data_IF_255720283880
#
_entry.id   IF_255720283880
#
_cell.length_a   1.000
_cell.length_b   1.000
_cell.length_c   1.000
_cell.angle_alpha   90.00
_cell.angle_beta   90.00
_cell.angle_gamma   90.00
#
_symmetry.space_group_name_H-M   'P 1'
#
loop_
_entity.id
_entity.type
_entity.pdbx_description
1 polymer ?
#
# COMPACT_ATOMS: atom_id res chain seq x y z
N UNK A 1 20.34 -22.09 10.96
CA UNK A 1 18.93 -21.46 10.90
C UNK A 1 18.43 -22.05 11.73
N UNK A 2 18.26 -20.56 12.47
CA UNK A 2 16.68 -20.71 13.74
C UNK A 2 15.99 -20.00 13.26
N UNK A 3 15.13 -21.11 13.40
CA UNK A 3 13.33 -21.41 12.89
C UNK A 3 12.99 -19.39 12.47
N UNK A 4 12.11 -18.86 12.07
CA UNK A 4 11.77 -18.14 11.63
C UNK A 4 10.55 -18.18 12.66
N UNK A 5 10.55 -17.70 13.88
CA UNK A 5 9.14 -17.45 14.53
C UNK A 5 7.74 -17.45 13.74
N UNK A 6 7.08 -18.03 14.28
CA UNK A 6 5.38 -17.86 13.33
C UNK A 6 5.05 -16.83 14.31
N UNK A 7 5.43 -16.32 15.52
CA UNK A 7 5.29 -15.44 16.31
C UNK A 7 5.43 -13.83 16.08
N UNK A 8 6.01 -13.59 15.00
CA UNK A 8 6.00 -12.31 14.24
C UNK A 8 5.17 -10.79 13.67
N UNK A 9 4.80 -10.23 14.93
CA UNK A 9 3.92 -9.51 14.91
C UNK A 9 3.81 -9.41 13.30
N UNK A 10 4.74 -8.87 12.16
CA UNK A 10 4.33 -8.91 10.96
C UNK A 10 3.31 -9.76 9.91
N UNK A 11 3.70 -10.74 10.27
CA UNK A 11 3.03 -12.47 9.59
C UNK A 11 2.12 -12.69 10.04
N UNK A 12 1.87 -12.58 11.34
CA UNK A 12 0.11 -12.43 11.90
C UNK A 12 -1.10 -11.94 11.57
N UNK A 13 0.16 -10.24 10.83
CA UNK A 13 -1.16 -8.70 10.74
C UNK A 13 -0.99 -9.72 9.31
N UNK A 14 -0.39 -10.10 8.39
CA UNK A 14 -0.82 -10.48 7.26
C UNK A 14 -1.54 -11.36 6.74
N UNK A 15 -1.52 -12.73 7.74
CA UNK A 15 -2.38 -13.64 7.81
C UNK A 15 -3.85 -13.51 7.85
N UNK A 16 -3.85 -12.84 9.05
CA UNK A 16 -5.55 -12.16 10.02
C UNK A 16 -5.81 -11.31 8.92
N UNK A 17 -5.38 -11.00 7.88
CA UNK A 17 -5.82 -9.91 6.76
C UNK A 17 -6.08 -8.36 7.43
N UNK A 18 -5.03 -8.03 8.46
CA UNK A 18 -5.32 -6.77 9.54
C UNK A 18 -4.70 -5.71 8.67
N UNK A 19 -4.08 -5.98 7.52
CA UNK A 19 -3.35 -4.92 6.82
C UNK A 19 -3.00 -5.09 5.19
N UNK A 20 -2.94 -4.53 4.35
CA UNK A 20 -2.56 -4.62 3.12
C UNK A 20 -1.45 -4.25 2.72
N UNK A 21 -0.86 -5.55 2.22
CA UNK A 21 0.65 -5.41 2.13
C UNK A 21 0.97 -5.15 0.14
N UNK A 22 1.86 -3.91 0.11
CA UNK A 22 2.02 -3.74 -1.32
C UNK A 22 3.93 -3.46 -1.36
N UNK A 23 4.11 -2.88 -2.20
CA UNK A 23 5.44 -2.34 -3.00
C UNK A 23 5.37 -1.23 -3.52
N UNK A 24 5.57 -0.06 -2.68
CA UNK A 24 4.69 1.34 -3.45
C UNK A 24 5.88 2.38 -3.17
N UNK A 25 6.31 2.74 -2.12
CA UNK A 25 7.25 3.97 -1.83
C UNK A 25 9.50 2.82 -2.62
N UNK A 26 9.14 3.14 -3.49
CA UNK A 26 10.68 2.66 -4.22
C UNK A 26 10.84 1.45 -4.14
N UNK A 27 9.13 0.80 -4.30
CA UNK A 27 9.83 -0.92 -4.58
C UNK A 27 9.44 -1.47 -3.01
N UNK A 28 9.66 -0.70 -1.69
CA UNK A 28 9.64 -1.42 -0.02
C UNK A 28 8.30 -1.34 0.35
N UNK A 29 8.25 -2.25 1.01
CA UNK A 29 7.40 -2.74 1.76
C UNK A 29 6.42 -1.76 2.47
N UNK A 30 5.29 -1.85 2.37
CA UNK A 30 4.24 -1.17 2.82
C UNK A 30 3.22 -1.61 3.33
N UNK A 31 2.92 -1.58 4.57
CA UNK A 31 1.40 -2.13 5.14
C UNK A 31 0.37 -1.15 5.44
N UNK A 32 -0.44 -1.35 4.84
CA UNK A 32 -1.79 0.04 4.46
C UNK A 32 -2.95 -0.88 5.19
N UNK A 33 -3.56 0.26 6.51
CA UNK A 33 -4.37 0.48 7.16
C UNK A 33 -6.02 -0.56 6.01
N UNK A 34 -6.44 -0.96 6.12
CA UNK A 34 -7.91 -1.58 5.71
C UNK A 34 -8.59 -0.39 4.82
N UNK A 35 -8.58 0.68 6.29
CA UNK A 35 -9.50 1.79 5.82
C UNK A 35 -8.96 2.56 4.47
N UNK A 36 -7.65 2.76 4.68
CA UNK A 36 -6.66 3.59 3.84
C UNK A 36 -6.91 2.69 1.90
N UNK A 37 -6.99 1.37 2.01
CA UNK A 37 -6.85 0.39 0.79
C UNK A 37 -7.12 1.12 -0.52
N UNK A 38 -8.60 1.65 -0.15
CA UNK A 38 -9.10 2.55 -1.35
C UNK A 38 -8.33 4.39 -1.63
N UNK A 39 -8.02 4.49 -0.70
CA UNK A 39 -7.26 6.03 -1.29
C UNK A 39 -5.96 5.10 -2.04
N UNK A 40 -5.28 4.26 -1.42
CA UNK A 40 -4.28 3.73 -1.99
C UNK A 40 -4.11 3.33 -3.43
N UNK A 41 -5.54 2.36 -2.93
CA UNK A 41 -6.21 1.79 -4.60
C UNK A 41 -5.99 3.22 -5.81
N UNK A 42 -6.67 4.40 -5.43
CA UNK A 42 -7.30 5.57 -5.98
C UNK A 42 -5.82 6.10 -7.23
N UNK A 43 -4.68 6.10 -6.37
CA UNK A 43 -3.44 6.54 -6.33
C UNK A 43 -2.58 5.29 -7.07
N UNK A 44 -2.20 4.55 -7.34
CA UNK A 44 -1.66 3.73 -7.46
C UNK A 44 -2.28 2.27 -7.89
N UNK A 45 -3.37 1.89 -7.53
CA UNK A 45 -4.23 0.86 -8.60
C UNK A 45 -4.40 0.54 -10.11
N UNK A 46 -3.79 0.12 -10.63
CA UNK A 46 -4.02 -1.10 -12.08
C UNK A 46 -5.27 -1.08 -12.22
N UNK A 47 -6.22 -0.46 -13.65
CA UNK A 47 -7.43 -1.16 -13.61
C UNK A 47 -7.40 -1.77 -14.98
N UNK A 48 -8.36 -3.18 -14.91
CA UNK A 48 -7.89 -3.77 -15.67
C UNK A 48 -7.89 -3.61 -17.36
N UNK A 49 -8.67 -2.48 -17.35
CA UNK A 49 -8.71 -1.76 -18.66
C UNK A 49 -7.20 -1.61 -19.23
N UNK A 50 -6.35 -1.15 -18.34
CA UNK A 50 -4.86 -0.24 -18.30
C UNK A 50 -3.80 -1.37 -18.10
N UNK A 51 -4.16 -2.87 -17.58
CA UNK A 51 -3.54 -3.44 -17.90
C UNK A 51 -2.11 -3.99 -18.96
N UNK A 52 -2.62 -3.65 -20.12
CA UNK A 52 -2.06 -3.83 -20.82
C UNK A 52 -0.91 -2.98 -21.31
N UNK A 53 -1.18 -2.33 -20.94
CA UNK A 53 -0.35 -0.05 -21.49
C UNK A 53 0.78 -0.48 -19.90
N UNK A 54 0.10 -0.92 -18.64
CA UNK A 54 0.74 -0.64 -17.48
C UNK A 54 1.62 -1.82 -17.23
N UNK A 55 1.15 -2.99 -17.16
CA UNK A 55 1.77 -4.25 -16.88
C UNK A 55 2.86 -4.98 -18.30
N UNK A 56 3.97 -5.24 -17.75
CA UNK A 56 5.18 -5.88 -18.34
C UNK A 56 3.71 -7.22 -18.59
N UNK A 57 4.66 -8.07 -19.67
CA UNK A 57 3.98 -9.43 -20.50
C UNK A 57 4.18 -10.28 -19.03
N UNK A 58 5.65 -10.44 -18.03
CA UNK A 58 5.75 -10.91 -17.33
C UNK A 58 4.82 -11.16 -15.68
N UNK A 59 4.43 -9.80 -15.87
CA UNK A 59 3.21 -9.51 -14.85
C UNK A 59 1.98 -9.60 -15.15
N UNK A 60 1.56 -9.80 -16.12
CA UNK A 60 0.27 -10.34 -16.85
C UNK A 60 0.24 -11.78 -17.09
N UNK A 61 1.46 -12.38 -17.30
CA UNK A 61 1.61 -13.95 -17.30
C UNK A 61 0.95 -14.32 -15.83
N UNK A 62 1.67 -13.76 -14.67
CA UNK A 62 1.39 -14.33 -12.97
C UNK A 62 0.05 -13.73 -13.37
N UNK A 63 -0.51 -12.83 -13.37
CA UNK A 63 -1.68 -12.51 -12.84
C UNK A 63 -2.69 -13.64 -13.62
N UNK A 64 -2.34 -13.65 -14.81
CA UNK A 64 -3.49 -14.76 -15.38
C UNK A 64 -3.66 -16.05 -14.91
N UNK A 65 -2.22 -16.14 -13.98
CA UNK A 65 -2.73 -17.87 -13.42
C UNK A 65 -2.82 -17.35 -12.17
N UNK A 66 -2.77 -16.57 -11.22
CA UNK A 66 -3.46 -16.17 -10.32
C UNK A 66 -5.13 -15.74 -10.65
N UNK A 67 -5.48 -15.12 -11.68
CA UNK A 67 -7.15 -15.36 -11.83
C UNK A 67 -7.80 -16.85 -12.29
N UNK A 68 -6.74 -17.79 -12.55
CA UNK A 68 -7.28 -19.17 -12.54
C UNK A 68 -7.52 -19.78 -11.78
N UNK A 69 -6.57 -19.86 -10.52
CA UNK A 69 -6.27 -20.40 -9.38
C UNK A 69 -6.57 -20.10 -7.98
N UNK A 70 -6.92 -18.45 -8.20
CA UNK A 70 -6.95 -17.51 -7.24
C UNK A 70 -5.84 -17.63 -5.86
N UNK A 71 -5.12 -18.47 -5.76
CA UNK A 71 -4.10 -18.86 -4.44
C UNK A 71 -3.03 -19.50 -4.69
N UNK A 72 -1.86 -19.00 -4.96
CA UNK A 72 -0.96 -20.11 -5.34
C UNK A 72 0.33 -20.14 -4.19
N UNK A 73 1.36 -20.87 -4.01
CA UNK A 73 2.89 -20.63 -3.85
C UNK A 73 3.61 -20.50 -4.54
N UNK A 74 4.79 -19.93 -3.68
CA UNK A 74 5.48 -18.91 -5.03
C UNK A 74 6.06 -19.60 -5.65
N UNK A 75 6.55 -20.57 -5.24
CA UNK A 75 7.44 -22.00 -6.43
C UNK A 75 6.58 -22.13 -7.32
N UNK A 76 4.91 -22.61 -7.16
CA UNK A 76 4.19 -23.59 -8.26
C UNK A 76 3.86 -22.13 -8.95
N UNK A 77 3.51 -20.80 -8.65
CA UNK A 77 3.39 -19.63 -9.53
C UNK A 77 4.47 -19.17 -10.34
N UNK A 78 5.57 -19.53 -9.92
CA UNK A 78 6.45 -19.56 -10.68
C UNK A 78 6.52 -19.99 -11.84
N UNK A 79 6.60 -21.49 -11.58
CA UNK A 79 6.56 -22.77 -12.75
C UNK A 79 4.87 -22.29 -13.54
N UNK A 80 4.13 -22.50 -12.74
CA UNK A 80 2.83 -21.99 -13.82
C UNK A 80 2.62 -20.60 -14.71
N UNK A 81 3.23 -19.61 -14.40
CA UNK A 81 3.25 -18.48 -15.33
C UNK A 81 4.41 -18.88 -16.52
N UNK A 82 5.14 -19.53 -16.59
CA UNK A 82 6.13 -19.69 -17.72
C UNK A 82 6.54 -18.54 -17.77
N UNK A 83 6.92 -17.77 -16.42
CA UNK A 83 7.98 -17.05 -16.68
C UNK A 83 9.76 -17.23 -16.25
N UNK A 84 10.25 -17.11 -17.10
CA UNK A 84 11.66 -17.41 -17.53
C UNK A 84 12.59 -17.01 -16.33
N UNK A 85 13.59 -17.17 -15.25
CA UNK A 85 14.41 -16.45 -14.61
C UNK A 85 13.63 -15.97 -13.44
N UNK A 86 14.07 -16.35 -12.14
CA UNK A 86 13.94 -16.10 -11.29
C UNK A 86 13.82 -14.54 -10.75
N UNK A 87 14.89 -13.66 -11.65
CA UNK A 87 14.63 -12.38 -11.42
C UNK A 87 13.34 -11.56 -12.20
N UNK A 88 13.31 -11.96 -13.15
CA UNK A 88 11.70 -11.89 -14.20
C UNK A 88 10.87 -12.22 -12.88
N UNK A 89 10.80 -13.28 -12.79
CA UNK A 89 9.46 -13.29 -12.03
C UNK A 89 9.31 -12.59 -10.63
N UNK A 90 9.85 -11.74 -10.07
CA UNK A 90 10.42 -11.81 -9.45
C UNK A 90 9.66 -10.13 -9.13
N UNK A 91 10.57 -9.51 -10.10
CA UNK A 91 10.10 -8.21 -11.18
C UNK A 91 8.72 -7.90 -11.33
N UNK A 92 8.18 -9.25 -12.25
CA UNK A 92 6.47 -9.14 -12.48
C UNK A 92 5.86 -9.12 -11.46
N UNK A 93 6.04 -10.20 -10.25
CA UNK A 93 5.16 -10.28 -8.82
C UNK A 93 5.11 -8.77 -8.28
N UNK A 94 6.50 -8.26 -8.26
CA UNK A 94 6.81 -6.62 -7.53
C UNK A 94 6.08 -5.98 -8.20
N UNK A 95 6.07 -5.31 -9.35
CA UNK A 95 4.65 -4.90 -10.12
C UNK A 95 3.57 -5.36 -10.03
N UNK A 96 2.92 -6.19 -9.98
CA UNK A 96 1.58 -6.31 -9.33
C UNK A 96 1.31 -5.86 -7.95
N UNK A 97 2.40 -6.34 -7.17
CA UNK A 97 1.84 -5.99 -5.54
C UNK A 97 2.30 -4.41 -5.44
N UNK A 98 3.21 -3.75 -6.74
CA UNK A 98 2.90 -1.85 -6.57
C UNK A 98 1.89 -1.67 -7.48
N UNK A 99 1.10 -2.65 -8.25
CA UNK A 99 -0.10 -1.94 -8.83
C UNK A 99 -1.16 -1.92 -8.04
N UNK A 100 -0.99 -2.81 -6.65
CA UNK A 100 -2.38 -2.96 -5.72
C UNK A 100 -3.49 -4.01 -6.57
N UNK A 101 -3.06 -5.41 -7.58
CA UNK A 101 -3.38 -6.45 -7.70
C UNK A 101 -3.18 -7.83 -6.86
N UNK A 102 -1.93 -8.14 -6.30
CA UNK A 102 -1.68 -9.29 -5.56
C UNK A 102 -1.34 -8.90 -4.38
N UNK A 103 -1.66 -9.61 -3.13
CA UNK A 103 -1.25 -10.07 -2.20
C UNK A 103 -0.73 -10.57 -1.66
N UNK A 104 0.13 -11.04 -0.43
CA UNK A 104 0.51 -12.69 0.21
C UNK A 104 -0.91 -12.48 1.05
N UNK A 105 -1.41 -14.31 1.01
CA UNK A 105 -2.56 -14.48 1.71
C UNK A 105 -1.80 -15.12 3.15
N UNK A 106 -0.86 -15.80 2.91
CA UNK A 106 -0.35 -16.20 3.89
C UNK A 106 1.37 -16.52 3.56
N UNK A 107 1.88 -17.57 4.66
CA UNK A 107 3.22 -17.34 4.89
C UNK A 107 3.22 -18.83 6.22
N UNK A 108 3.90 -19.39 4.99
CA UNK A 108 4.32 -21.13 4.96
C UNK A 108 5.78 -21.23 5.68
N UNK A 109 6.15 -22.23 7.12
CA UNK A 109 7.49 -21.81 7.11
C UNK A 109 8.40 -23.41 7.00
N UNK A 110 7.19 -24.34 6.51
CA UNK A 110 7.53 -26.00 6.28
C UNK A 110 7.18 -25.95 4.83
N UNK A 111 7.70 -26.68 4.54
CA UNK A 111 9.30 -27.54 4.15
C UNK A 111 10.06 -26.25 4.22
N UNK A 112 9.94 -24.75 3.50
CA UNK A 112 10.73 -24.12 3.35
C UNK A 112 9.83 -22.41 3.42
N UNK A 113 10.82 -21.68 4.06
CA UNK A 113 9.75 -20.26 4.04
C UNK A 113 9.18 -19.51 2.44
N UNK A 114 7.87 -19.88 2.39
CA UNK A 114 7.35 -19.10 1.37
C UNK A 114 6.11 -18.31 1.52
N UNK A 115 5.74 -17.37 0.54
CA UNK A 115 4.62 -16.80 0.79
C UNK A 115 3.49 -17.53 -0.24
N UNK A 116 2.05 -17.30 0.36
CA UNK A 116 1.16 -17.83 -1.14
C UNK A 116 0.78 -16.82 -1.58
N UNK A 117 0.04 -16.63 -2.36
CA UNK A 117 -0.16 -15.22 -3.58
C UNK A 117 -1.51 -15.24 -3.09
N UNK A 118 -2.16 -14.34 -3.49
CA UNK A 118 -3.87 -14.00 -4.16
C UNK A 118 -4.05 -13.04 -4.88
N UNK A 119 -5.07 -12.52 -5.08
CA UNK A 119 -5.69 -11.22 -5.86
C UNK A 119 -5.71 -10.62 -4.60
N UNK A 120 -5.99 -9.10 -4.75
CA UNK A 120 -6.19 -8.38 -3.69
C UNK A 120 -7.22 -8.12 -3.20
N UNK A 121 -8.05 -8.00 -4.36
CA UNK A 121 -9.73 -7.97 -4.95
C UNK A 121 -10.33 -9.23 -3.65
N UNK A 122 -9.77 -10.57 -3.49
CA UNK A 122 -10.10 -11.81 -2.74
C UNK A 122 -9.88 -11.33 -1.75
N UNK A 123 -8.73 -10.59 -1.27
CA UNK A 123 -8.94 -10.66 0.27
C UNK A 123 -9.60 -9.18 0.88
N UNK A 124 -9.25 -8.15 -0.06
CA UNK A 124 -9.98 -6.80 0.29
C UNK A 124 -10.93 -6.20 -0.43
N UNK A 125 -12.28 -6.96 -0.55
CA UNK A 125 -12.94 -6.81 -1.43
C UNK A 125 -13.99 -5.89 -1.42
N UNK A 126 -14.26 -5.45 -0.41
CA UNK A 126 -15.17 -3.81 0.13
C UNK A 126 -13.84 -2.96 0.06
N UNK A 127 -13.02 -2.52 0.20
CA UNK A 127 -11.91 -1.90 0.06
C UNK A 127 -11.32 -1.43 -1.42
N UNK A 128 -11.44 -2.77 -2.31
CA UNK A 128 -10.99 -2.73 -3.01
C UNK A 128 -12.61 -2.26 -4.43
N UNK A 129 -13.35 -2.38 -3.87
CA UNK A 129 -14.88 -2.05 -4.58
C UNK A 129 -14.96 -0.40 -4.41
N UNK A 130 -14.70 0.45 -3.34
CA UNK A 130 -14.75 1.61 -3.42
C UNK A 130 -13.77 2.50 -4.17
N UNK A 131 -14.99 3.02 -4.83
CA UNK A 131 -14.27 4.55 -5.47
C UNK A 131 -13.77 5.55 -5.00
N UNK A 132 -12.99 6.10 -5.58
CA UNK A 132 -12.48 6.81 -4.22
C UNK A 132 -11.76 8.18 -5.56
N UNK A 133 -12.14 9.43 -5.43
CA UNK A 133 -11.54 10.24 -6.65
C UNK A 133 -9.48 10.49 -6.18
N UNK A 134 -8.72 10.49 -7.30
CA UNK A 134 -7.29 11.04 -7.02
C UNK A 134 -7.32 12.22 -5.80
N UNK A 135 -7.51 13.31 -6.30
CA UNK A 135 -7.42 14.13 -5.37
C UNK A 135 -8.19 14.17 -3.78
N UNK A 136 -9.06 13.36 -3.52
CA UNK A 136 -9.90 13.10 -2.13
C UNK A 136 -8.91 11.83 -1.50
N UNK A 137 -7.83 11.09 -2.69
CA UNK A 137 -7.28 9.99 -1.98
C UNK A 137 -5.76 10.61 -1.95
N UNK A 138 -5.21 11.62 -2.55
CA UNK A 138 -4.30 12.60 -1.69
C UNK A 138 -4.24 13.40 -0.68
N UNK A 139 -5.77 13.75 -0.51
CA UNK A 139 -5.78 14.38 0.86
C UNK A 139 -5.72 13.40 1.69
N UNK A 140 -6.55 12.26 2.10
CA UNK A 140 -6.41 11.57 3.09
C UNK A 140 -5.84 10.94 3.04
N UNK A 141 -4.47 10.43 1.96
CA UNK A 141 -3.29 9.71 2.74
C UNK A 141 -2.28 11.38 3.40
N UNK A 142 -1.97 12.35 2.75
CA UNK A 142 -1.81 13.49 3.18
C UNK A 142 -2.48 13.75 4.98
N UNK A 143 -3.60 13.48 5.25
CA UNK A 143 -4.39 13.33 6.71
C UNK A 143 -3.44 12.61 7.28
N UNK A 144 -3.67 11.28 7.08
CA UNK A 144 -2.93 10.12 7.59
C UNK A 144 -2.01 10.06 8.64
N UNK A 145 -0.83 10.84 7.23
CA UNK A 145 0.34 11.09 7.47
C UNK A 145 0.54 12.13 8.53
N UNK A 146 -0.12 13.33 8.56
CA UNK A 146 -0.18 14.40 9.34
C UNK A 146 -0.62 14.16 10.98
N UNK A 147 -2.24 13.18 11.08
CA UNK A 147 -2.26 12.75 12.07
C UNK A 147 -1.19 12.08 12.85
N UNK A 148 -0.10 11.30 11.84
CA UNK A 148 0.91 10.38 13.02
C UNK A 148 1.90 11.24 13.01
N UNK A 149 2.27 12.29 12.62
CA UNK A 149 3.43 12.67 12.43
C UNK A 149 3.42 14.40 13.03
N UNK A 150 2.19 14.52 13.24
CA UNK A 150 1.79 16.01 13.91
C UNK A 150 2.07 16.88 13.14
N UNK A 151 3.48 16.87 12.33
CA UNK A 151 4.39 17.70 11.21
C UNK A 151 4.72 16.89 10.21
N UNK A 152 4.94 18.01 8.81
CA UNK A 152 5.84 17.47 7.86
C UNK A 152 6.75 18.08 7.48
N UNK A 153 7.73 17.96 6.97
CA UNK A 153 8.63 18.97 6.54
C UNK A 153 8.74 18.64 4.71
N UNK A 154 9.34 19.40 4.29
CA UNK A 154 9.94 19.18 2.93
C UNK A 154 9.63 17.86 2.07
N UNK A 155 9.02 17.38 1.46
CA UNK A 155 9.36 16.20 0.36
C UNK A 155 9.30 15.16 1.16
N UNK A 156 8.59 15.64 2.78
CA UNK A 156 8.74 13.95 3.73
C UNK A 156 7.48 13.25 3.43
N UNK A 157 6.30 13.35 3.38
CA UNK A 157 4.96 12.72 2.62
C UNK A 157 5.68 11.85 1.58
N UNK A 158 6.46 12.52 0.53
CA UNK A 158 6.56 12.18 -0.73
C UNK A 158 7.64 10.93 -0.68
N UNK A 159 8.42 11.29 0.12
CA UNK A 159 9.27 10.04 0.27
C UNK A 159 8.95 8.78 1.31
N UNK A 160 8.12 9.05 1.88
CA UNK A 160 7.71 8.07 2.80
C UNK A 160 6.46 7.61 2.29
N UNK A 161 5.66 7.80 1.41
CA UNK A 161 4.47 7.38 0.67
C UNK A 161 4.71 6.70 -0.38
N UNK A 162 5.85 7.45 -1.13
CA UNK A 162 5.88 7.18 -2.52
C UNK A 162 5.56 7.71 -3.81
N UNK A 163 5.00 8.75 -3.31
CA UNK A 163 3.84 9.85 -4.13
C UNK A 163 5.17 10.80 -4.49
N UNK A 164 4.52 11.32 -5.87
CA UNK A 164 5.60 12.76 -6.32
C UNK A 164 5.17 14.17 -5.48
N UNK A 165 6.55 14.56 -5.35
CA UNK A 165 6.19 15.81 -4.67
C UNK A 165 5.04 16.66 -4.86
N UNK A 166 4.67 17.23 -6.76
CA UNK A 166 3.62 17.82 -6.44
C UNK A 166 2.43 17.03 -6.14
N UNK A 167 2.28 15.74 -5.94
CA UNK A 167 1.04 15.04 -5.46
C UNK A 167 0.60 15.35 -4.19
N UNK A 168 2.13 15.05 -3.47
CA UNK A 168 2.06 15.65 -1.87
C UNK A 168 1.78 17.14 -1.55
N UNK A 169 2.27 17.74 -2.27
CA UNK A 169 2.17 19.06 -2.04
C UNK A 169 0.38 19.33 -2.55
N UNK A 170 -0.73 18.63 -3.45
CA UNK A 170 -2.15 18.95 -3.66
C UNK A 170 -2.47 18.38 -2.21
N UNK A 171 -2.00 17.13 -1.83
CA UNK A 171 -2.74 16.65 -0.12
C UNK A 171 -2.39 17.34 0.69
N UNK A 172 -1.36 17.87 1.16
CA UNK A 172 -1.15 18.99 1.94
C UNK A 172 -1.77 20.15 1.44
N UNK A 173 -1.72 20.79 0.46
CA UNK A 173 -2.94 22.14 0.54
C UNK A 173 -4.17 22.04 0.28
N UNK A 174 -4.72 20.74 0.08
CA UNK A 174 -6.14 21.03 0.75
C UNK A 174 -6.10 20.56 2.03
N UNK A 175 -5.33 20.31 3.03
CA UNK A 175 -5.77 19.66 4.57
C UNK A 175 -5.73 21.22 4.78
N UNK A 176 -4.74 22.50 4.09
CA UNK A 176 -4.50 23.68 4.84
C UNK A 176 -5.48 24.42 4.45
N UNK A 177 -6.84 24.37 3.13
CA UNK A 177 -7.96 24.81 2.26
C UNK A 177 -8.85 24.28 3.29
N UNK A 178 -9.04 23.01 3.92
CA UNK A 178 -10.23 22.81 5.05
C UNK A 178 -9.90 23.59 6.29
N UNK A 179 -8.57 24.16 6.76
CA UNK A 179 -8.75 24.47 8.24
C UNK A 179 -7.96 23.28 8.98
N UNK A 180 -7.77 22.12 8.03
CA UNK A 180 -6.96 20.97 8.74
C UNK A 180 -5.93 21.02 9.40
N UNK A 181 -4.67 21.85 8.53
CA UNK A 181 -3.46 22.22 9.18
C UNK A 181 -2.80 23.68 8.57
N UNK A 182 -2.17 23.85 8.78
CA UNK A 182 -1.15 25.33 9.14
C UNK A 182 -0.13 25.02 7.74
N UNK A 183 0.21 25.99 7.25
CA UNK A 183 1.93 26.05 6.54
C UNK A 183 2.41 27.12 7.17
N UNK A 184 3.47 27.02 7.87
CA UNK A 184 4.40 27.89 8.92
C UNK A 184 5.34 28.12 8.16
N UNK A 185 5.71 27.48 6.86
CA UNK A 185 7.36 27.40 6.17
C UNK A 185 6.97 26.68 4.92
N UNK A 186 7.75 27.35 3.72
CA UNK A 186 7.58 26.92 2.35
C UNK A 186 7.83 25.31 2.69
N UNK A 187 6.64 24.48 2.40
CA UNK A 187 6.66 22.64 2.32
C UNK A 187 6.73 22.60 3.66
N UNK A 188 6.29 22.68 4.65
CA UNK A 188 6.09 22.48 5.70
C UNK A 188 4.80 22.88 6.44
N UNK A 189 4.31 21.93 6.98
CA UNK A 189 2.49 21.63 7.28
C UNK A 189 2.94 20.84 8.96
N UNK A 190 1.76 21.52 9.44
CA UNK A 190 1.40 21.12 11.08
C UNK A 190 0.23 21.30 10.77
N UNK A 191 -1.04 19.92 12.11
CA UNK A 191 -2.11 20.10 12.28
C UNK A 191 -2.16 21.14 12.71
N UNK A 192 -3.55 22.30 12.52
CA UNK A 192 -4.29 23.73 13.10
C UNK A 192 -4.39 22.91 14.68
N UNK A 193 -3.88 23.72 15.44
CA UNK A 193 -4.12 23.73 16.78
C UNK A 193 -5.65 23.58 16.76
N UNK A 194 -6.67 22.61 17.07
CA UNK A 194 -7.73 22.29 17.86
C UNK A 194 -7.88 23.41 18.84
N UNK A 195 -8.35 24.25 19.19
CA UNK A 195 -9.17 24.53 20.48
C UNK A 195 -9.59 23.88 21.23
N UNK A 196 -9.25 22.45 21.58
CA UNK A 196 -8.90 22.05 23.33
C UNK A 196 -7.74 23.47 24.09
N UNK A 197 -8.47 24.31 24.58
CA UNK A 197 -7.99 24.61 25.36
C UNK A 197 -7.35 23.08 26.43
N UNK A 198 -6.26 22.96 27.12
CA UNK A 198 -6.06 22.35 28.25
C UNK A 198 -7.19 22.69 29.59
N UNK A 199 -8.05 21.45 29.67
CA UNK A 199 -9.19 21.50 30.36
C UNK A 199 -8.30 21.34 31.93
N UNK A 200 -7.92 22.52 32.63
CA UNK A 200 -7.22 22.10 33.67
C UNK A 200 -7.23 21.09 35.10
N UNK A 201 -6.42 20.34 34.78
CA UNK A 201 -7.18 19.48 35.51
C UNK A 201 -6.88 19.58 37.54
N UNK A 202 -7.41 20.88 38.21
CA UNK A 202 -7.02 21.26 39.46
C UNK A 202 -8.07 22.74 39.01
N UNK A 203 -9.36 22.65 38.15
CA UNK A 203 -10.79 22.69 38.88
C UNK A 203 -11.56 21.72 39.67
#
# INVERSE_FOLDING_TARGET
FRGVDADKPGVEIIHRGKVYYAKLARGKATFIAPRMVPYFQAVWGVRRADEPKRLSANARQILRVLRREWEMATRDLRDDSGVGGGEAFRAGRGALQAAMLVVPSEVLYQPTFTYIWTLGVGRFPNELRRRVSREVALREIARCFLDSAGMTIPGELARVTGLSRPEAGLGNRALVAEGYATSPARGVYRLAATGREPEDPLS
#
